data_IF_929927363998
#
_entry.id   IF_929927363998
#
_cell.length_a   1.000
_cell.length_b   1.000
_cell.length_c   1.000
_cell.angle_alpha   90.00
_cell.angle_beta   90.00
_cell.angle_gamma   90.00
#
_symmetry.space_group_name_H-M   'P 1'
#
loop_
_entity.id
_entity.type
_entity.pdbx_description
1 polymer ?
#
# COMPACT_ATOMS: atom_id res chain seq x y z
N UNK A 1 18.52 10.93 8.13
CA UNK A 1 17.73 10.47 7.41
C UNK A 1 16.80 11.18 6.56
N UNK A 2 16.54 11.08 5.52
CA UNK A 2 15.52 11.44 4.89
C UNK A 2 14.91 10.19 4.02
N UNK A 3 13.15 10.64 3.88
CA UNK A 3 12.62 9.94 3.41
C UNK A 3 12.61 9.77 1.43
N UNK A 4 12.85 9.15 0.66
CA UNK A 4 12.38 8.77 -0.60
C UNK A 4 12.15 8.19 -0.83
N UNK A 5 11.23 8.15 -1.97
CA UNK A 5 9.76 7.15 -2.29
C UNK A 5 10.29 6.89 -4.04
N UNK A 6 9.99 5.72 -4.29
CA UNK A 6 10.71 5.15 -5.65
C UNK A 6 9.31 4.01 -5.84
N UNK A 7 9.45 3.65 -7.15
CA UNK A 7 8.20 2.27 -7.73
C UNK A 7 9.10 1.43 -7.75
N UNK A 8 8.81 0.22 -7.68
CA UNK A 8 9.09 -1.48 -7.79
C UNK A 8 8.85 -1.84 -9.70
N UNK A 9 9.34 -2.62 -9.91
CA UNK A 9 9.29 -3.50 -11.12
C UNK A 9 7.93 -4.03 -11.11
N UNK A 10 7.43 -4.07 -10.42
CA UNK A 10 6.03 -4.86 -10.48
C UNK A 10 5.04 -3.39 -10.02
N UNK A 11 5.27 -1.69 -10.31
CA UNK A 11 4.34 -1.19 -10.25
C UNK A 11 4.03 -0.15 -8.68
N UNK A 12 4.60 -1.73 -7.41
CA UNK A 12 4.65 -0.94 -6.29
C UNK A 12 5.09 0.46 -5.74
N UNK A 13 4.53 1.31 -5.40
CA UNK A 13 5.05 2.38 -4.51
C UNK A 13 5.96 1.75 -3.05
N UNK A 14 7.10 2.65 -3.06
CA UNK A 14 7.57 2.20 -1.74
C UNK A 14 8.18 3.91 -1.17
N UNK A 15 8.09 3.46 0.37
CA UNK A 15 8.81 4.67 0.98
C UNK A 15 10.04 4.18 1.39
N UNK A 16 11.55 4.63 1.97
CA UNK A 16 12.39 4.30 2.36
C UNK A 16 13.06 5.16 2.94
N UNK A 17 13.79 4.67 4.33
CA UNK A 17 14.42 6.09 4.65
C UNK A 17 16.29 6.00 4.38
N UNK A 18 16.87 6.91 3.49
CA UNK A 18 18.39 7.17 3.09
C UNK A 18 19.06 7.88 4.34
N UNK A 19 20.32 8.05 4.15
CA UNK A 19 21.38 9.59 4.22
C UNK A 19 20.73 10.66 3.88
N UNK A 20 21.17 11.77 4.58
CA UNK A 20 20.96 13.12 3.70
C UNK A 20 21.41 13.25 2.04
N UNK A 21 21.27 13.24 1.34
CA UNK A 21 21.96 13.61 -0.36
C UNK A 21 21.92 11.92 -0.65
N UNK A 22 21.16 10.96 -0.38
CA UNK A 22 21.14 9.82 -1.27
C UNK A 22 19.73 9.24 -1.62
N UNK A 23 18.85 10.52 -1.87
CA UNK A 23 17.29 10.41 -2.43
C UNK A 23 17.82 9.42 -3.62
N UNK A 24 18.34 9.78 -4.79
CA UNK A 24 18.79 8.95 -5.68
C UNK A 24 18.91 7.10 -5.65
N UNK A 25 19.31 6.95 -4.38
CA UNK A 25 19.36 5.94 -3.92
C UNK A 25 18.06 4.85 -3.38
N UNK A 26 17.08 5.59 -3.61
CA UNK A 26 15.37 5.14 -2.77
C UNK A 26 15.34 3.56 -2.92
N UNK A 27 15.84 2.79 -3.48
CA UNK A 27 15.47 1.26 -4.05
C UNK A 27 16.76 0.49 -2.69
N UNK A 28 17.60 1.14 -2.43
CA UNK A 28 18.56 0.72 -1.44
C UNK A 28 18.13 1.53 -0.11
N UNK A 29 16.95 2.08 0.07
CA UNK A 29 17.24 2.40 1.72
C UNK A 29 16.55 1.19 2.14
N UNK A 30 16.08 1.93 3.38
CA UNK A 30 15.62 0.90 4.74
C UNK A 30 13.97 1.36 4.23
N UNK A 31 13.23 0.04 3.84
CA UNK A 31 11.63 -0.01 3.93
C UNK A 31 11.25 0.54 4.81
N UNK A 32 10.35 1.43 4.79
CA UNK A 32 9.18 2.03 5.80
C UNK A 32 8.01 1.11 5.73
N UNK A 33 7.24 0.83 4.48
CA UNK A 33 6.43 0.67 4.08
C UNK A 33 5.61 0.20 2.85
N UNK A 34 4.41 0.31 2.90
CA UNK A 34 3.40 -0.68 3.48
C UNK A 34 4.35 -2.27 3.87
N UNK A 35 3.68 -3.55 4.64
CA UNK A 35 4.26 -4.21 5.01
C UNK A 35 4.56 -5.20 3.78
N UNK A 36 4.70 -6.73 3.70
CA UNK A 36 4.56 -7.31 2.97
C UNK A 36 3.08 -7.82 3.15
N UNK A 37 2.32 -8.09 2.20
CA UNK A 37 1.05 -8.71 1.79
C UNK A 37 1.11 -9.74 1.20
N UNK A 38 1.78 -10.76 1.27
CA UNK A 38 1.86 -12.22 0.37
C UNK A 38 0.72 -13.37 1.13
N UNK A 39 1.08 -13.03 2.81
CA UNK A 39 0.12 -13.82 3.46
C UNK A 39 -1.05 -13.54 3.71
N UNK A 40 -1.77 -12.42 3.23
CA UNK A 40 -3.17 -12.31 2.50
C UNK A 40 -3.72 -13.47 1.29
N UNK A 41 -2.96 -14.35 0.54
CA UNK A 41 -3.30 -14.51 -0.44
C UNK A 41 -4.04 -14.56 -1.34
N UNK A 42 -3.26 -12.68 -2.02
CA UNK A 42 -4.22 -11.64 -2.77
C UNK A 42 -3.95 -12.45 -3.77
N UNK A 43 -4.52 -12.36 -5.48
CA UNK A 43 -3.86 -12.00 -6.44
C UNK A 43 -2.65 -11.22 -6.35
N UNK A 44 -1.69 -11.44 -7.79
CA UNK A 44 -0.53 -10.02 -7.60
C UNK A 44 -1.19 -9.11 -7.99
N UNK A 45 -2.26 -8.84 -8.99
CA UNK A 45 -2.69 -8.09 -9.79
C UNK A 45 -3.68 -7.15 -8.06
N UNK A 46 -4.27 -7.65 -7.25
CA UNK A 46 -4.89 -7.40 -6.16
C UNK A 46 -3.87 -6.60 -4.45
N UNK A 47 -2.70 -7.08 -4.71
CA UNK A 47 -1.41 -7.19 -4.05
C UNK A 47 -0.39 -5.84 -4.29
N UNK A 48 -0.59 -5.65 -5.52
CA UNK A 48 -0.09 -4.15 -5.79
C UNK A 48 -0.97 -3.05 -6.28
N UNK A 49 -2.00 -3.55 -6.15
CA UNK A 49 -3.70 -2.27 -6.14
C UNK A 49 -2.87 -2.25 -4.43
N UNK A 50 -3.55 -3.17 -3.60
CA UNK A 50 -4.03 -2.94 -1.74
C UNK A 50 -2.22 -2.01 -1.44
N UNK A 51 -0.89 -2.54 -2.12
CA UNK A 51 -0.42 -1.97 -1.60
C UNK A 51 -0.06 -0.34 -1.95
N UNK A 52 -0.52 -0.39 -3.29
CA UNK A 52 -0.49 1.73 -3.55
C UNK A 52 -1.55 1.87 -2.96
N UNK A 53 -2.65 1.39 -2.59
CA UNK A 53 -3.50 2.13 -1.73
C UNK A 53 -2.95 2.29 -0.36
N UNK A 54 -2.40 1.78 0.27
CA UNK A 54 -1.68 1.58 1.71
C UNK A 54 -1.14 2.79 1.34
N UNK A 55 0.07 2.59 0.54
CA UNK A 55 1.34 4.10 0.29
C UNK A 55 0.63 4.98 0.09
N UNK A 56 -0.56 5.05 -0.82
CA UNK A 56 -1.03 6.65 -1.10
C UNK A 56 -1.79 7.49 0.22
N UNK A 57 -2.34 6.61 1.13
CA UNK A 57 -3.20 7.25 2.46
C UNK A 57 -2.07 7.42 3.56
N UNK A 58 -0.66 7.20 2.99
CA UNK A 58 0.77 6.83 4.58
C UNK A 58 0.47 5.89 5.73
N UNK A 59 -0.35 4.68 4.83
CA UNK A 59 -0.29 3.56 5.55
C UNK A 59 0.66 2.80 5.73
N UNK A 60 2.13 3.27 6.11
CA UNK A 60 3.28 2.46 5.99
C UNK A 60 3.33 1.87 7.12
N UNK A 61 2.84 1.91 8.47
CA UNK A 61 3.32 1.26 9.61
C UNK A 61 2.42 0.66 10.49
N UNK A 62 2.64 0.09 11.65
CA UNK A 62 1.69 -0.22 12.55
C UNK A 62 1.35 0.55 13.29
N UNK A 63 2.00 1.60 13.48
CA UNK A 63 1.47 3.24 14.37
C UNK A 63 0.86 3.85 13.35
N UNK A 64 0.65 3.65 11.97
CA UNK A 64 0.24 4.68 11.19
C UNK A 64 -1.45 3.96 10.95
N UNK A 65 -1.74 2.30 11.18
CA UNK A 65 -2.78 2.28 11.54
C UNK A 65 -3.81 2.45 12.46
N UNK A 66 -3.38 3.02 14.01
CA UNK A 66 -3.83 3.09 14.96
C UNK A 66 -4.86 4.46 14.75
N UNK A 67 -5.99 3.86 14.81
CA UNK A 67 -7.50 4.74 14.90
C UNK A 67 -7.75 5.09 13.29
N UNK A 68 -6.91 4.36 12.38
CA UNK A 68 -7.19 4.99 11.00
C UNK A 68 -7.87 3.80 10.22
N UNK A 69 -8.18 2.57 11.10
CA UNK A 69 -9.53 1.84 10.13
C UNK A 69 -10.56 2.08 9.17
N UNK A 70 -10.93 2.99 9.19
CA UNK A 70 -11.52 3.34 7.92
C UNK A 70 -10.75 3.76 6.79
N UNK A 71 -9.72 4.18 6.64
CA UNK A 71 -9.13 4.37 5.79
C UNK A 71 -8.24 2.85 5.16
N UNK A 72 -7.95 2.01 6.06
CA UNK A 72 -7.55 0.58 5.93
C UNK A 72 -8.55 -0.53 5.35
N UNK A 73 -10.10 -0.08 5.67
CA UNK A 73 -11.24 -0.63 5.41
C UNK A 73 -11.27 0.03 3.51
N UNK A 74 -11.06 1.26 3.54
CA UNK A 74 -11.68 1.91 2.26
C UNK A 74 -10.09 1.52 1.11
N UNK A 75 -9.20 1.42 1.94
CA UNK A 75 -7.98 0.89 1.15
C UNK A 75 -8.24 -0.79 0.35
N UNK A 76 -8.54 -1.66 1.25
CA UNK A 76 -9.60 -2.81 1.27
C UNK A 76 -10.40 -3.18 -0.43
N UNK A 77 -11.16 -2.06 0.24
CA UNK A 77 -12.61 -1.90 -1.06
C UNK A 77 -12.16 -1.54 -2.19
N UNK A 78 -11.16 -0.56 -2.36
CA UNK A 78 -10.69 -0.01 -3.52
C UNK A 78 -9.56 -1.03 -3.92
N UNK A 79 -8.72 -1.56 -3.33
CA UNK A 79 -8.05 -2.53 -4.15
C UNK A 79 -8.57 -3.77 -4.32
N UNK A 80 -9.48 -4.28 -3.83
CA UNK A 80 -10.81 -5.25 -4.62
C UNK A 80 -11.62 -4.80 -5.62
N UNK A 81 -11.77 -3.73 -5.76
CA UNK A 81 -12.80 -2.82 -6.83
C UNK A 81 -14.11 -3.66 -6.77
N UNK A 82 -14.19 -4.35 -5.30
CA UNK A 82 -15.98 -4.87 -4.61
C UNK A 82 -16.89 -3.71 -5.06
N UNK A 83 -17.77 -3.20 -5.94
CA UNK A 83 -18.86 -2.34 -5.69
C UNK A 83 -19.81 -3.23 -5.13
N UNK A 84 -20.26 -2.80 -3.99
CA UNK A 84 -21.63 -3.18 -3.27
C UNK A 84 -22.52 -3.20 -3.56
N UNK A 85 -23.13 -2.26 -5.05
CA UNK A 85 -23.68 -1.91 -5.84
C UNK A 85 -23.96 -2.78 -6.69
N UNK A 86 -22.88 -3.59 -6.85
CA UNK A 86 -22.72 -4.41 -8.01
C UNK A 86 -23.29 -5.50 -7.27
N UNK A 87 -22.49 -6.34 -6.43
CA UNK A 87 -23.10 -7.55 -5.47
C UNK A 87 -24.33 -6.76 -4.72
N UNK A 88 -24.84 -5.91 -4.56
CA UNK A 88 -26.42 -6.16 -4.18
C UNK A 88 -27.15 -6.81 -5.49
N UNK A 89 -26.85 -6.12 -6.79
CA UNK A 89 -27.45 -6.13 -7.80
C UNK A 89 -27.34 -7.87 -8.20
N UNK A 90 -26.94 -8.89 -7.44
CA UNK A 90 -26.87 -10.27 -7.92
C UNK A 90 -27.71 -10.78 -7.06
N UNK A 91 -28.53 -10.31 -5.85
CA UNK A 91 -29.45 -10.82 -5.16
C UNK A 91 -30.87 -10.35 -5.63
N UNK A 92 -31.37 -9.46 -6.37
CA UNK A 92 -32.62 -9.06 -6.90
C UNK A 92 -32.93 -10.43 -8.61
#
# INVERSE_FOLDING_TARGET
MVRADYQDDEGRWWATLVPLGHEGEASMGIPIGPPDLSPLGLSSAQEVRLHNQLYNRGLLTSKDLRGRGRDVFAAIQSALQVDVATVTGLYR
#
